data_IF_344377280602
#
_entry.id   IF_344377280602
#
_cell.length_a   1.000
_cell.length_b   1.000
_cell.length_c   1.000
_cell.angle_alpha   90.00
_cell.angle_beta   90.00
_cell.angle_gamma   90.00
#
_symmetry.space_group_name_H-M   'P 1'
#
loop_
_entity.id
_entity.type
_entity.pdbx_description
1 polymer ?
#
# COMPACT_ATOMS: atom_id res chain seq x y z
N UNK A 1 20.31 -10.27 7.99
CA UNK A 1 18.81 -10.27 8.59
C UNK A 1 18.28 -8.88 8.31
N UNK A 2 17.61 -8.47 7.66
CA UNK A 2 17.05 -7.54 7.41
C UNK A 2 15.56 -7.14 8.50
N UNK A 3 15.05 -6.24 8.83
CA UNK A 3 13.93 -6.17 9.91
C UNK A 3 12.68 -7.07 8.95
N UNK A 4 12.65 -7.24 8.06
CA UNK A 4 11.66 -7.66 7.19
C UNK A 4 11.48 -9.21 7.54
N UNK A 5 12.83 -10.28 7.93
CA UNK A 5 12.96 -11.72 8.14
C UNK A 5 13.36 -11.72 8.89
N UNK A 6 13.32 -10.80 9.89
CA UNK A 6 13.18 -11.21 11.74
C UNK A 6 11.36 -11.05 12.07
N UNK A 7 10.80 -10.30 11.06
CA UNK A 7 9.25 -10.28 11.42
C UNK A 7 8.52 -11.59 10.87
N UNK A 8 9.04 -11.62 9.97
CA UNK A 8 8.51 -13.07 8.91
C UNK A 8 8.91 -14.54 9.60
N UNK A 9 10.31 -14.75 10.33
CA UNK A 9 10.08 -15.61 11.66
C UNK A 9 9.50 -15.36 12.86
N UNK A 10 9.38 -14.50 13.15
CA UNK A 10 8.20 -14.30 13.89
C UNK A 10 7.01 -14.36 14.31
N UNK A 11 6.73 -14.00 12.89
CA UNK A 11 5.20 -14.19 12.80
C UNK A 11 4.70 -15.56 12.39
N UNK A 12 5.92 -16.32 11.79
CA UNK A 12 5.38 -17.72 11.54
C UNK A 12 5.44 -18.80 12.40
N UNK A 13 6.27 -18.01 13.73
CA UNK A 13 6.33 -18.73 14.88
C UNK A 13 4.76 -18.74 15.54
N UNK A 14 4.23 -17.54 15.63
CA UNK A 14 2.93 -17.65 16.15
C UNK A 14 1.72 -17.47 15.26
N UNK A 15 1.65 -18.26 14.37
CA UNK A 15 0.74 -18.36 13.61
C UNK A 15 -0.45 -18.95 13.64
N UNK A 16 -2.00 -18.66 13.38
CA UNK A 16 -3.15 -19.21 13.95
C UNK A 16 -3.88 -19.16 12.77
N UNK A 17 -4.77 -19.83 13.11
CA UNK A 17 -6.34 -19.57 12.03
C UNK A 17 -6.88 -18.57 11.96
N UNK A 18 -7.28 -17.54 13.31
CA UNK A 18 -7.51 -15.82 13.31
C UNK A 18 -6.74 -14.94 12.36
N UNK A 19 -5.63 -15.52 12.49
CA UNK A 19 -4.11 -14.91 12.15
C UNK A 19 -4.54 -14.46 10.17
N UNK A 20 -4.74 -16.14 10.01
CA UNK A 20 -5.08 -16.38 8.57
C UNK A 20 -5.82 -15.85 7.99
N UNK A 21 -7.32 -15.91 8.50
CA UNK A 21 -8.29 -15.57 8.20
C UNK A 21 -8.57 -14.12 7.58
N UNK A 22 -7.90 -13.08 8.97
CA UNK A 22 -7.85 -11.59 9.37
C UNK A 22 -7.20 -11.24 8.20
N UNK A 23 -5.58 -11.83 7.50
CA UNK A 23 -4.87 -11.10 6.23
C UNK A 23 -5.18 -11.63 5.12
N UNK A 24 -6.30 -12.84 5.55
CA UNK A 24 -6.82 -12.82 3.85
C UNK A 24 -8.00 -12.04 3.47
N UNK A 25 -8.77 -11.95 4.42
CA UNK A 25 -9.97 -10.53 4.35
C UNK A 25 -9.27 -9.71 3.91
N UNK A 26 -7.87 -9.00 4.86
CA UNK A 26 -7.40 -7.81 4.63
C UNK A 26 -6.47 -7.81 3.47
N UNK A 27 -6.02 -8.78 2.52
CA UNK A 27 -5.66 -8.54 1.08
C UNK A 27 -6.89 -8.45 0.24
N UNK A 28 -7.99 -9.69 0.46
CA UNK A 28 -8.85 -9.38 -0.48
C UNK A 28 -10.08 -8.18 -0.35
N UNK A 29 -9.84 -7.59 0.46
CA UNK A 29 -10.26 -6.05 0.63
C UNK A 29 -9.92 -4.73 0.18
N UNK A 30 -8.47 -4.84 0.13
CA UNK A 30 -7.20 -4.02 -0.42
C UNK A 30 -7.58 -4.59 -2.15
N UNK A 31 -7.21 -5.79 -2.52
CA UNK A 31 -7.40 -6.13 -3.87
C UNK A 31 -9.04 -5.58 -4.38
N UNK A 32 -10.24 -5.78 -3.86
CA UNK A 32 -11.46 -5.09 -4.38
C UNK A 32 -11.01 -4.05 -4.16
N UNK A 33 -10.63 -3.22 -3.14
CA UNK A 33 -11.00 -1.65 -3.01
C UNK A 33 -9.95 -0.97 -4.55
N UNK A 34 -8.88 -1.60 -4.47
CA UNK A 34 -7.86 -1.35 -5.54
C UNK A 34 -8.85 -1.47 -7.28
N UNK A 35 -9.53 -2.67 -7.23
CA UNK A 35 -10.19 -3.26 -8.66
C UNK A 35 -11.19 -2.37 -8.74
N UNK A 36 -11.79 -1.63 -8.17
CA UNK A 36 -13.10 -0.95 -8.21
C UNK A 36 -12.17 0.64 -8.41
N UNK A 37 -11.55 1.06 -7.71
CA UNK A 37 -10.98 2.55 -8.34
C UNK A 37 -10.23 2.60 -8.45
N UNK A 38 -9.14 1.49 -9.56
CA UNK A 38 -7.86 1.92 -10.01
C UNK A 38 -8.30 1.36 -11.12
N UNK A 39 -8.32 2.28 -12.34
CA UNK A 39 -8.43 2.09 -13.79
C UNK A 39 -6.88 0.97 -14.55
N UNK A 40 -5.94 0.63 -13.96
CA UNK A 40 -4.79 -0.16 -14.33
C UNK A 40 -4.53 -0.85 -12.92
N UNK A 41 -5.32 -0.53 -11.78
CA UNK A 41 -4.78 -1.53 -10.72
C UNK A 41 -3.22 -0.69 -10.17
N UNK A 42 -2.43 -1.54 -9.85
CA UNK A 42 -1.35 -1.32 -9.66
C UNK A 42 -0.24 -0.81 -10.80
N UNK A 43 -0.64 -1.20 -11.13
CA UNK A 43 0.29 -1.03 -12.80
C UNK A 43 0.73 0.74 -12.68
N UNK A 44 1.97 1.05 -13.48
CA UNK A 44 2.46 2.40 -14.14
C UNK A 44 1.98 2.92 -15.07
N UNK A 45 1.98 4.20 -15.10
CA UNK A 45 1.29 4.62 -16.39
C UNK A 45 1.53 4.38 -18.00
N UNK A 46 3.26 4.44 -17.69
CA UNK A 46 4.50 4.17 -18.49
C UNK A 46 4.52 3.36 -18.97
N UNK A 47 4.00 2.09 -18.60
CA UNK A 47 4.94 0.80 -18.87
C UNK A 47 3.91 -0.46 -18.44
N UNK A 48 4.13 -1.67 -18.92
CA UNK A 48 2.82 -2.44 -18.59
C UNK A 48 4.21 -3.62 -17.28
N UNK A 49 4.07 -2.99 -16.52
CA UNK A 49 4.70 -3.37 -15.12
C UNK A 49 4.08 -2.63 -13.43
N UNK A 50 4.66 -3.55 -12.72
CA UNK A 50 4.13 -2.80 -11.58
C UNK A 50 5.50 -2.85 -10.67
N UNK A 51 6.29 -1.83 -10.59
CA UNK A 51 7.09 -2.02 -9.26
C UNK A 51 6.61 -2.38 -8.19
N UNK A 52 7.62 -3.28 -7.69
CA UNK A 52 7.92 -3.68 -6.34
C UNK A 52 7.40 -2.26 -5.49
N UNK A 53 8.48 -0.94 -5.42
CA UNK A 53 8.13 -0.01 -4.58
C UNK A 53 6.67 0.26 -4.58
N UNK A 54 5.99 0.22 -5.57
CA UNK A 54 4.46 1.27 -6.28
C UNK A 54 3.81 0.27 -5.56
N UNK A 55 4.10 -0.99 -5.62
CA UNK A 55 2.94 -2.17 -5.20
C UNK A 55 2.81 -2.17 -3.71
N UNK A 56 4.07 -2.21 -3.00
CA UNK A 56 4.16 -1.92 -1.69
C UNK A 56 3.60 -0.81 -0.95
N UNK A 57 3.69 0.41 -1.02
CA UNK A 57 3.09 1.23 -1.06
C UNK A 57 1.90 1.49 -1.31
N UNK A 58 1.37 1.19 -2.71
CA UNK A 58 -0.51 1.21 -2.47
C UNK A 58 -0.86 0.40 -1.87
N UNK A 59 -0.28 -1.40 -1.50
CA UNK A 59 -1.49 -2.30 -1.24
C UNK A 59 -0.96 -2.02 0.45
N UNK A 60 0.00 -1.61 1.09
CA UNK A 60 -0.15 -1.88 2.78
C UNK A 60 -0.06 -0.21 2.73
N UNK A 61 -0.38 0.87 2.20
CA UNK A 61 -1.17 2.47 2.90
C UNK A 61 -2.57 1.57 2.87
N UNK A 62 -3.32 1.54 1.75
CA UNK A 62 -4.51 1.12 1.38
C UNK A 62 -4.86 -0.11 2.43
N UNK A 63 -4.30 -1.00 2.11
CA UNK A 63 -4.78 -1.90 3.66
C UNK A 63 -4.69 -1.22 5.17
N UNK A 64 -3.79 -0.26 5.29
CA UNK A 64 -4.06 0.20 6.65
C UNK A 64 -4.55 1.51 6.71
N UNK A 65 -5.27 2.10 5.79
CA UNK A 65 -6.28 3.30 5.66
C UNK A 65 -7.56 2.17 5.98
N UNK A 66 -7.74 0.99 5.53
CA UNK A 66 -9.02 0.45 5.36
C UNK A 66 -9.36 -0.13 6.75
N UNK A 67 -7.91 -0.99 7.06
CA UNK A 67 -8.13 -1.08 8.69
C UNK A 67 -8.83 0.21 9.84
N UNK A 68 -7.93 1.10 9.15
CA UNK A 68 -8.94 2.87 10.20
C UNK A 68 -9.89 2.93 9.56
N UNK A 69 -10.72 3.14 8.33
CA UNK A 69 -11.66 2.90 7.86
C UNK A 69 -12.22 2.43 7.23
N UNK A 70 -13.04 1.33 7.57
CA UNK A 70 -13.47 0.00 6.86
C UNK A 70 -14.54 0.18 6.08
N UNK A 71 -15.40 1.56 6.15
CA UNK A 71 -15.79 2.17 4.76
C UNK A 71 -15.39 2.95 3.77
N UNK A 72 -14.11 3.29 4.08
CA UNK A 72 -13.57 4.28 2.99
C UNK A 72 -13.91 4.21 1.44
N UNK A 73 -14.31 5.32 1.11
CA UNK A 73 -14.84 5.73 -0.19
C UNK A 73 -13.61 6.54 -1.01
N UNK A 74 -13.33 6.32 -2.03
CA UNK A 74 -12.62 7.42 -2.82
C UNK A 74 -13.11 7.36 -4.03
N UNK A 75 -12.65 8.58 -5.00
CA UNK A 75 -13.17 8.79 -6.39
C UNK A 75 -11.65 8.22 -7.29
N UNK A 76 -12.21 7.69 -8.33
CA UNK A 76 -11.07 7.54 -9.61
C UNK A 76 -10.38 8.93 -9.35
N UNK A 77 -10.70 10.66 -9.37
CA UNK A 77 -10.36 11.94 -9.57
C UNK A 77 -9.69 11.62 -7.98
N UNK A 78 -9.64 11.21 -7.21
CA UNK A 78 -8.58 10.93 -5.98
C UNK A 78 -7.52 10.11 -6.22
N UNK A 79 -7.84 8.95 -7.02
CA UNK A 79 -6.84 8.17 -7.36
C UNK A 79 -5.93 8.78 -8.17
N UNK A 80 -6.50 9.13 -9.27
CA UNK A 80 -5.41 10.02 -10.29
C UNK A 80 -4.62 10.62 -9.80
N UNK A 81 -5.41 11.94 -8.99
CA UNK A 81 -4.25 12.75 -8.22
C UNK A 81 -3.20 12.24 -7.44
N UNK A 82 -3.24 11.30 -6.52
CA UNK A 82 -2.48 10.70 -5.92
C UNK A 82 -0.84 10.34 -6.81
N UNK A 83 -1.50 9.33 -8.12
CA UNK A 83 -0.48 8.44 -9.03
C UNK A 83 0.26 9.71 -9.69
N UNK A 84 -0.66 10.63 -10.11
CA UNK A 84 0.47 12.00 -10.84
C UNK A 84 1.27 12.79 -10.17
N UNK A 85 0.92 12.59 -8.62
CA UNK A 85 1.25 13.39 -7.55
C UNK A 85 2.99 13.79 -7.05
N UNK A 86 3.76 14.29 -7.41
CA UNK A 86 5.22 14.29 -7.41
C UNK A 86 5.59 13.49 -5.84
N UNK A 87 4.79 13.96 -4.56
CA UNK A 87 5.02 13.09 -3.45
C UNK A 87 4.72 11.48 -3.81
N UNK A 88 3.89 11.31 -4.57
CA UNK A 88 4.01 9.44 -4.72
C UNK A 88 5.01 9.09 -6.11
N UNK A 89 5.75 10.07 -6.56
CA UNK A 89 6.83 9.59 -7.38
C UNK A 89 8.03 9.97 -6.02
N UNK A 90 7.81 10.43 -5.59
CA UNK A 90 9.40 10.66 -4.60
C UNK A 90 9.34 9.10 -3.48
N UNK A 91 8.28 8.77 -2.96
CA UNK A 91 8.23 7.92 -2.35
C UNK A 91 8.33 6.76 -3.06
N UNK A 92 7.93 6.51 -4.39
CA UNK A 92 8.32 5.27 -5.05
C UNK A 92 9.28 5.06 -5.98
N UNK A 93 10.23 6.05 -5.84
CA UNK A 93 11.44 5.72 -6.24
C UNK A 93 12.50 5.28 -5.92
N UNK A 94 12.77 4.10 -6.90
CA UNK A 94 13.61 2.68 -5.81
C UNK A 94 15.12 2.97 -5.15
N UNK A 95 15.06 4.07 -5.23
CA UNK A 95 16.91 4.26 -4.39
C UNK A 95 16.08 3.54 -3.14
N UNK A 96 17.36 2.59 -2.42
CA UNK A 96 17.16 2.26 -1.10
C UNK A 96 15.94 2.00 -0.47
N UNK A 97 15.26 1.15 -1.46
CA UNK A 97 14.10 0.04 -1.13
C UNK A 97 14.09 -0.50 0.23
N UNK A 98 15.49 -0.83 0.78
CA UNK A 98 15.54 -1.85 1.97
C UNK A 98 15.57 -0.32 3.72
N UNK A 99 15.62 0.77 3.01
CA UNK A 99 15.78 1.65 3.77
C UNK A 99 14.39 2.14 5.07
N UNK A 100 14.08 1.66 6.13
CA UNK A 100 13.16 1.31 7.23
C UNK A 100 11.94 3.11 6.89
N UNK A 101 13.67 3.79 6.95
CA UNK A 101 12.32 5.53 7.01
C UNK A 101 11.81 5.45 5.39
N UNK A 102 12.22 5.42 4.53
CA UNK A 102 11.28 5.13 3.09
C UNK A 102 10.29 4.11 3.10
N UNK A 103 10.39 2.84 3.88
CA UNK A 103 9.02 2.06 3.54
C UNK A 103 8.58 2.91 4.93
N UNK A 104 8.47 3.34 5.60
CA UNK A 104 7.89 4.24 6.03
C UNK A 104 6.85 5.28 5.81
N UNK A 105 7.54 6.23 5.04
CA UNK A 105 7.29 6.93 4.44
C UNK A 105 6.54 6.89 3.48
N UNK A 106 6.35 5.36 2.44
CA UNK A 106 5.84 5.58 1.20
C UNK A 106 4.60 5.03 1.90
N UNK A 107 4.35 3.78 2.81
CA UNK A 107 3.55 3.43 3.22
C UNK A 107 2.37 4.30 4.17
N UNK A 108 3.04 5.21 4.70
CA UNK A 108 2.53 6.15 5.44
C UNK A 108 1.77 7.21 4.40
N UNK A 109 2.55 8.17 3.80
CA UNK A 109 1.60 8.76 2.69
C UNK A 109 0.57 8.67 1.59
N UNK A 110 0.55 6.86 1.44
CA UNK A 110 -0.53 6.66 0.89
C UNK A 110 -1.84 6.10 2.18
N UNK A 111 -1.33 5.83 2.90
CA UNK A 111 -2.58 5.49 4.24
C UNK A 111 -3.32 7.16 4.48
N UNK A 112 -2.32 8.06 4.78
CA UNK A 112 -2.69 9.46 4.93
C UNK A 112 -3.31 9.80 3.88
N UNK A 113 -3.19 9.91 2.70
CA UNK A 113 -3.64 10.47 1.39
C UNK A 113 -5.34 9.56 1.34
N UNK A 114 -5.44 8.57 1.57
CA UNK A 114 -7.35 8.11 1.20
C UNK A 114 -7.59 8.51 2.65
N UNK A 115 -7.59 8.38 3.84
CA UNK A 115 -7.43 9.05 5.04
C UNK A 115 -7.96 10.52 4.97
N UNK A 116 -7.21 11.40 4.28
CA UNK A 116 -7.25 12.99 4.56
C UNK A 116 -7.45 13.54 3.39
N UNK A 117 -7.19 13.22 2.22
CA UNK A 117 -7.15 13.16 0.56
C UNK A 117 -5.95 14.96 0.52
N UNK A 118 -4.74 14.74 2.02
CA UNK A 118 -3.62 15.44 1.72
C UNK A 118 -1.90 14.23 1.50
N UNK A 119 -1.22 15.44 0.27
CA UNK A 119 -0.45 14.66 0.16
C UNK A 119 0.88 16.12 0.87
N UNK A 120 1.20 15.54 1.85
CA UNK A 120 2.21 15.67 2.75
C UNK A 120 3.49 14.87 2.56
#
# INVERSE_FOLDING_TARGET
>A
MNFIDEYVESEGKDWTFEKEKRYKQEFLNTMNFVYQNFNRGFQKEDRNQTPRVRFEALAVGINLALRENPELETTAQQVDKLLQSVEFEEWTTSDAANNKNKVFRRINGVKEYFLTGKLD
#
